data_IF_005048972492
#
_entry.id   IF_005048972492
#
_cell.length_a   1.000
_cell.length_b   1.000
_cell.length_c   1.000
_cell.angle_alpha   90.00
_cell.angle_beta   90.00
_cell.angle_gamma   90.00
#
_symmetry.space_group_name_H-M   'P 1'
#
loop_
_entity.id
_entity.type
_entity.pdbx_description
1 polymer ?
#
# COMPACT_ATOMS: atom_id res chain seq x y z
N UNK A 1 34.45 16.44 13.94
CA UNK A 1 33.40 15.48 13.89
C UNK A 1 32.34 15.82 14.92
N UNK A 2 30.94 15.67 14.55
CA UNK A 2 29.86 15.78 15.56
C UNK A 2 29.28 14.16 14.97
N UNK A 3 29.19 13.77 16.14
CA UNK A 3 28.48 12.36 16.71
C UNK A 3 27.21 12.76 16.43
N UNK A 4 26.18 12.64 15.61
CA UNK A 4 24.57 13.09 15.60
C UNK A 4 23.38 11.40 16.16
N UNK A 5 22.81 11.31 17.08
CA UNK A 5 22.12 10.21 17.17
C UNK A 5 20.59 10.79 17.14
N UNK A 6 20.11 9.56 15.86
CA UNK A 6 19.09 9.53 15.69
C UNK A 6 18.17 8.58 16.33
N UNK A 7 17.10 8.74 16.72
CA UNK A 7 15.95 8.30 17.40
C UNK A 7 14.54 8.51 16.76
N UNK A 8 13.87 7.14 16.11
CA UNK A 8 13.09 6.81 15.32
C UNK A 8 11.63 6.21 16.19
N UNK A 9 10.58 7.22 16.56
CA UNK A 9 9.34 6.77 17.31
C UNK A 9 8.50 6.50 16.57
N UNK A 10 8.09 5.47 16.82
CA UNK A 10 6.90 4.69 15.73
C UNK A 10 5.71 4.57 16.43
N UNK A 11 4.17 5.24 16.26
CA UNK A 11 3.06 4.39 16.99
C UNK A 11 2.22 4.39 16.05
N UNK A 12 1.82 2.55 16.02
CA UNK A 12 0.66 2.29 15.29
C UNK A 12 -0.50 2.73 16.32
N UNK A 13 -1.56 2.69 15.55
CA UNK A 13 -3.03 2.69 15.99
C UNK A 13 -4.21 1.92 15.16
N UNK A 14 -5.13 1.16 16.18
CA UNK A 14 -5.91 0.45 15.29
C UNK A 14 -7.72 1.13 15.72
N UNK A 15 -8.47 0.91 14.79
CA UNK A 15 -9.61 1.02 14.73
C UNK A 15 -10.60 0.19 13.92
N UNK A 16 -11.88 0.04 14.83
CA UNK A 16 -12.64 -1.02 14.52
C UNK A 16 -14.20 -0.56 14.72
N UNK A 17 -14.61 0.33 13.24
CA UNK A 17 -15.76 0.96 12.75
C UNK A 17 -16.46 -0.16 12.93
N UNK A 18 -18.07 0.31 13.26
CA UNK A 18 -19.16 -0.64 13.16
C UNK A 18 -20.53 0.16 12.29
N UNK A 19 -20.72 0.04 10.81
CA UNK A 19 -21.88 0.84 10.30
C UNK A 19 -23.49 -0.44 10.61
N UNK A 20 -23.88 0.62 11.47
CA UNK A 20 -25.14 0.18 11.81
C UNK A 20 -26.39 0.62 10.91
N UNK A 21 -27.21 -0.19 11.12
CA UNK A 21 -28.68 0.12 10.20
C UNK A 21 -29.38 1.14 11.14
N UNK A 22 -30.20 2.28 10.59
CA UNK A 22 -30.47 3.28 12.10
C UNK A 22 -31.90 2.75 12.10
N UNK A 23 -32.65 1.89 11.54
CA UNK A 23 -33.84 1.51 11.61
C UNK A 23 -33.77 -0.45 12.31
N UNK A 24 -32.83 -0.57 12.02
CA UNK A 24 -33.32 -2.30 12.85
C UNK A 24 -31.94 -2.45 13.86
N UNK A 25 -30.89 -1.30 13.81
CA UNK A 25 -30.39 -1.34 15.04
C UNK A 25 -29.20 -2.84 14.22
N UNK A 26 -29.10 -3.60 13.34
CA UNK A 26 -27.98 -4.47 12.93
C UNK A 26 -26.88 -3.46 12.53
N UNK A 27 -25.75 -4.85 12.39
CA UNK A 27 -24.45 -3.98 12.28
C UNK A 27 -24.49 -4.54 10.59
N UNK A 28 -24.15 -3.36 9.76
CA UNK A 28 -24.52 -3.97 7.98
C UNK A 28 -23.32 -3.78 7.89
N UNK A 29 -21.92 -3.60 8.52
CA UNK A 29 -20.83 -3.49 8.03
C UNK A 29 -19.82 -3.45 9.57
N UNK A 30 -18.90 -4.17 9.46
CA UNK A 30 -17.17 -3.81 10.74
C UNK A 30 -16.12 -4.33 9.84
N UNK A 31 -15.09 -3.71 10.33
CA UNK A 31 -14.10 -3.72 9.62
C UNK A 31 -12.63 -3.02 10.53
N UNK A 32 -11.22 -3.66 10.47
CA UNK A 32 -10.02 -3.77 11.40
C UNK A 32 -9.28 -2.69 10.49
N UNK A 33 -9.12 -1.58 10.68
CA UNK A 33 -8.13 -0.68 10.10
C UNK A 33 -6.98 -0.32 10.88
N UNK A 34 -5.28 -0.41 10.62
CA UNK A 34 -4.67 -0.19 10.80
C UNK A 34 -3.65 1.21 10.76
N UNK A 35 -3.57 1.99 11.30
CA UNK A 35 -1.99 3.13 10.77
C UNK A 35 -1.43 3.47 11.51
N UNK A 36 -0.30 3.83 10.78
CA UNK A 36 1.32 4.04 11.57
C UNK A 36 1.81 5.59 11.07
N UNK A 37 2.10 5.93 12.70
CA UNK A 37 2.83 7.25 12.47
C UNK A 37 4.30 6.92 12.79
N UNK A 38 5.20 7.39 11.82
CA UNK A 38 6.72 7.59 13.05
C UNK A 38 7.38 9.29 12.87
N UNK A 39 8.11 9.59 13.45
CA UNK A 39 9.10 10.64 13.79
C UNK A 39 10.63 10.19 14.50
N UNK A 40 11.38 10.77 13.15
CA UNK A 40 13.06 10.75 13.61
C UNK A 40 12.79 11.91 14.24
N UNK A 41 13.93 11.96 15.50
CA UNK A 41 14.39 12.78 16.46
C UNK A 41 15.90 12.69 16.23
N UNK A 42 17.03 13.95 16.13
CA UNK A 42 18.42 13.40 15.75
C UNK A 42 18.50 14.45 17.08
N UNK A 43 20.03 14.26 17.45
CA UNK A 43 20.67 14.89 18.53
C UNK A 43 22.15 14.85 18.45
N UNK A 44 22.67 15.82 19.34
CA UNK A 44 24.01 15.89 18.80
C UNK A 44 24.75 15.28 20.19
N UNK A 45 25.51 14.21 19.71
CA UNK A 45 25.93 13.68 21.07
C UNK A 45 27.28 13.80 21.52
N UNK A 46 28.05 15.54 21.05
CA UNK A 46 29.06 16.06 21.16
C UNK A 46 29.74 16.74 19.87
N UNK A 47 30.56 17.39 20.91
CA UNK A 47 31.94 18.47 19.81
C UNK A 47 33.16 17.63 20.52
N UNK A 48 34.00 17.38 19.38
CA UNK A 48 35.29 17.23 19.78
C UNK A 48 36.22 17.81 19.79
N UNK A 49 36.98 18.05 21.23
CA UNK A 49 37.41 18.82 21.78
C UNK A 49 38.71 18.36 22.17
N UNK A 50 39.44 17.88 21.20
CA UNK A 50 41.20 17.12 21.12
C UNK A 50 42.17 17.85 21.68
N UNK A 51 42.88 18.25 23.02
CA UNK A 51 43.88 18.32 23.29
C UNK A 51 44.78 18.19 22.61
N UNK A 52 46.08 18.62 22.27
CA UNK A 52 46.88 18.18 21.07
C UNK A 52 48.09 17.63 22.50
N UNK A 53 48.37 16.73 22.37
CA UNK A 53 49.59 15.58 22.78
C UNK A 53 50.85 16.00 22.75
N UNK A 54 51.96 17.27 22.65
CA UNK A 54 52.64 17.79 22.12
C UNK A 54 54.44 16.41 22.56
N UNK A 55 53.95 15.72 23.27
CA UNK A 55 55.05 14.47 23.27
C UNK A 55 54.58 13.56 22.72
N UNK A 56 53.24 12.87 22.07
CA UNK A 56 52.90 11.98 21.47
C UNK A 56 52.90 12.23 20.37
N UNK A 57 52.50 13.48 19.65
CA UNK A 57 52.39 13.93 17.93
C UNK A 57 51.06 13.43 17.48
N UNK A 58 50.05 13.22 18.85
CA UNK A 58 49.02 12.48 18.47
C UNK A 58 48.03 12.68 19.57
N UNK A 59 46.35 13.48 19.11
CA UNK A 59 45.25 13.85 19.42
C UNK A 59 45.27 12.53 20.52
N UNK A 60 44.89 12.98 21.81
CA UNK A 60 44.33 11.70 22.59
C UNK A 60 42.90 12.01 22.45
N UNK A 61 42.15 10.89 22.32
CA UNK A 61 40.87 10.57 22.46
C UNK A 61 40.36 10.90 23.68
N UNK A 62 39.45 11.59 24.21
CA UNK A 62 38.88 11.51 24.87
C UNK A 62 37.31 11.33 25.07
N UNK A 63 36.70 10.11 25.38
CA UNK A 63 35.19 10.23 25.09
C UNK A 63 34.45 10.88 26.24
N UNK A 64 34.43 11.94 26.21
CA UNK A 64 33.43 12.86 27.10
C UNK A 64 31.80 12.48 27.13
N UNK A 65 31.39 11.62 27.54
CA UNK A 65 29.86 11.24 27.76
C UNK A 65 29.62 12.51 28.79
N UNK A 66 29.75 13.56 28.84
CA UNK A 66 29.24 14.89 29.80
C UNK A 66 27.75 14.85 29.78
N UNK A 67 27.42 13.85 30.81
CA UNK A 67 26.02 14.25 31.54
C UNK A 67 24.73 14.75 30.43
N UNK A 68 23.41 14.09 30.96
CA UNK A 68 22.32 14.33 30.26
C UNK A 68 22.11 13.60 28.72
N UNK A 69 21.79 12.21 28.97
CA UNK A 69 20.20 11.74 28.45
C UNK A 69 20.56 10.24 28.99
N UNK A 70 19.68 9.73 29.83
CA UNK A 70 19.31 8.76 29.96
C UNK A 70 18.34 8.44 29.40
N UNK A 71 18.55 8.08 28.14
CA UNK A 71 17.04 8.00 27.44
C UNK A 71 16.19 6.52 28.14
N UNK A 72 15.63 7.15 28.93
CA UNK A 72 14.96 5.85 29.86
C UNK A 72 13.86 5.49 28.91
N UNK A 73 13.73 4.64 28.17
CA UNK A 73 12.94 3.91 27.87
C UNK A 73 11.72 3.24 28.33
N UNK A 74 11.19 4.05 29.40
CA UNK A 74 10.55 3.61 30.34
C UNK A 74 9.56 4.24 31.07
N UNK A 75 7.86 5.04 30.12
CA UNK A 75 6.99 5.11 30.38
C UNK A 75 6.79 6.29 30.08
N UNK A 76 7.82 7.11 28.99
CA UNK A 76 7.24 7.93 27.97
C UNK A 76 6.28 7.51 27.53
N UNK A 77 4.48 7.94 27.24
CA UNK A 77 3.14 7.87 26.67
C UNK A 77 3.62 8.61 25.29
N UNK A 78 3.68 8.28 24.02
CA UNK A 78 4.22 8.35 22.38
C UNK A 78 3.64 9.65 22.47
N UNK A 79 4.23 11.13 21.95
CA UNK A 79 3.60 12.27 21.76
C UNK A 79 2.39 12.14 21.42
N UNK A 80 1.86 13.26 21.61
CA UNK A 80 -0.01 13.57 21.78
C UNK A 80 0.09 13.67 20.17
N UNK A 81 0.68 14.42 19.41
CA UNK A 81 1.18 14.87 18.43
C UNK A 81 1.28 13.82 16.57
N UNK A 82 1.64 12.57 17.52
CA UNK A 82 2.65 11.40 16.99
C UNK A 82 1.12 10.26 16.96
N UNK A 83 0.36 10.23 17.82
CA UNK A 83 -0.72 9.82 18.22
C UNK A 83 -2.00 10.36 17.57
N UNK A 84 -2.18 11.55 17.53
CA UNK A 84 -2.98 12.42 16.68
C UNK A 84 -2.68 11.95 15.32
N UNK A 85 -1.55 12.39 14.82
CA UNK A 85 -1.24 12.33 13.12
C UNK A 85 -1.41 10.49 12.77
N UNK A 86 -1.31 9.23 14.03
CA UNK A 86 -1.52 8.28 13.62
C UNK A 86 -3.01 7.69 13.61
N UNK A 87 -4.01 8.09 14.17
CA UNK A 87 -5.59 8.36 14.77
C UNK A 87 -5.81 8.88 13.58
N UNK A 88 -5.65 9.83 12.78
CA UNK A 88 -5.83 11.03 12.16
C UNK A 88 -5.71 10.01 10.31
N UNK A 89 -4.63 9.25 10.23
CA UNK A 89 -4.50 8.29 8.86
C UNK A 89 -5.24 7.17 9.40
N UNK A 90 -5.36 6.61 10.00
CA UNK A 90 -6.40 5.54 10.32
C UNK A 90 -7.72 5.85 10.40
N UNK A 91 -8.27 7.18 10.96
CA UNK A 91 -9.64 7.51 10.45
C UNK A 91 -9.85 8.00 9.17
N UNK A 92 -8.73 8.58 8.55
CA UNK A 92 -9.13 8.75 6.82
C UNK A 92 -9.60 8.15 6.39
N UNK A 93 -9.10 6.57 5.88
CA UNK A 93 -9.46 5.11 5.29
C UNK A 93 -10.60 5.44 5.70
N UNK A 94 -11.31 4.73 6.67
CA UNK A 94 -13.06 4.76 7.29
C UNK A 94 -13.67 5.88 6.56
N UNK A 95 -13.40 6.96 6.98
CA UNK A 95 -13.88 8.05 5.74
C UNK A 95 -14.32 8.08 4.73
N UNK A 96 -13.31 7.58 4.18
CA UNK A 96 -13.13 7.45 2.35
C UNK A 96 -13.65 6.08 2.17
N UNK A 97 -14.09 5.03 2.81
CA UNK A 97 -15.41 3.79 2.83
C UNK A 97 -16.24 4.39 2.83
N UNK A 98 -16.88 4.97 3.86
CA UNK A 98 -18.17 5.00 4.67
C UNK A 98 -19.24 5.88 3.69
N UNK A 99 -18.29 7.78 3.37
CA UNK A 99 -18.86 8.81 3.00
C UNK A 99 -19.47 8.61 1.24
N UNK A 100 -20.33 8.43 0.42
CA UNK A 100 -20.82 8.76 -0.84
C UNK A 100 -19.35 9.65 -1.21
N UNK A 101 -18.76 8.91 -2.25
CA UNK A 101 -18.04 9.93 -2.90
C UNK A 101 -17.64 9.49 -4.53
N UNK A 102 -18.00 10.86 -5.68
CA UNK A 102 -17.81 10.38 -6.96
C UNK A 102 -15.93 10.13 -6.72
N UNK A 103 -15.82 8.74 -6.85
CA UNK A 103 -14.26 8.70 -7.00
C UNK A 103 -14.28 7.96 -8.54
N UNK A 104 -13.00 8.87 -9.37
CA UNK A 104 -12.85 8.36 -10.48
C UNK A 104 -11.32 7.28 -10.26
N UNK A 105 -11.62 5.79 -10.51
CA UNK A 105 -11.21 4.92 -10.25
C UNK A 105 -10.14 4.77 -11.33
N UNK A 106 -8.80 5.31 -11.84
CA UNK A 106 -8.28 4.85 -12.85
C UNK A 106 -7.26 3.99 -12.81
N UNK A 107 -7.18 2.67 -13.47
CA UNK A 107 -6.09 2.04 -13.78
C UNK A 107 -5.05 2.66 -14.07
N UNK A 108 -3.92 1.81 -12.79
CA UNK A 108 -2.66 2.57 -13.01
C UNK A 108 -1.10 1.74 -13.58
N UNK A 109 -0.72 2.59 -14.42
CA UNK A 109 0.37 2.12 -15.20
C UNK A 109 1.25 2.56 -15.02
N UNK A 110 2.79 1.42 -14.37
CA UNK A 110 4.03 1.48 -13.65
C UNK A 110 4.69 2.17 -15.09
N UNK A 111 4.94 3.23 -14.67
CA UNK A 111 6.06 4.27 -15.63
C UNK A 111 7.42 3.97 -15.67
N UNK A 112 8.29 3.02 -14.93
CA UNK A 112 9.13 2.40 -14.81
C UNK A 112 9.36 0.89 -15.54
N UNK A 113 10.46 0.65 -16.27
CA UNK A 113 10.74 -0.52 -16.60
C UNK A 113 11.78 -1.32 -15.73
N UNK A 114 11.35 -2.15 -14.68
CA UNK A 114 12.66 -2.98 -14.35
C UNK A 114 13.39 -3.81 -15.33
N UNK A 115 12.84 -4.66 -16.20
CA UNK A 115 13.33 -5.30 -17.67
C UNK A 115 14.35 -4.00 -18.27
N UNK A 116 15.59 -4.55 -18.42
CA UNK A 116 16.59 -3.52 -19.11
C UNK A 116 16.52 -3.01 -20.66
N UNK A 117 15.94 -4.49 -21.03
CA UNK A 117 15.45 -4.64 -22.77
C UNK A 117 13.66 -3.74 -22.98
N UNK A 118 13.13 -4.19 -21.96
CA UNK A 118 11.59 -3.22 -22.07
C UNK A 118 11.82 -1.65 -22.00
N UNK A 119 12.99 -1.26 -21.07
CA UNK A 119 13.03 -0.03 -20.59
C UNK A 119 14.06 0.39 -22.17
N UNK A 120 14.94 -0.18 -22.91
CA UNK A 120 15.58 0.40 -24.22
C UNK A 120 14.47 0.68 -25.57
N UNK A 121 13.03 -0.43 -25.39
CA UNK A 121 12.25 -0.40 -26.44
C UNK A 121 11.59 0.88 -26.57
N UNK A 122 12.03 1.76 -27.23
CA UNK A 122 10.78 2.95 -27.74
C UNK A 122 9.65 2.71 -27.55
N UNK A 123 8.62 1.79 -27.75
CA UNK A 123 7.24 1.22 -28.02
C UNK A 123 6.70 1.34 -26.56
N UNK A 124 7.68 1.21 -25.62
CA UNK A 124 7.01 1.21 -23.96
C UNK A 124 7.16 2.57 -23.52
N UNK A 125 7.64 3.94 -23.82
CA UNK A 125 7.31 5.06 -23.50
C UNK A 125 5.93 5.79 -24.50
N UNK A 126 5.80 5.12 -25.81
CA UNK A 126 4.71 5.52 -26.39
C UNK A 126 3.70 5.14 -26.30
N UNK A 127 3.54 3.54 -25.72
CA UNK A 127 2.63 2.94 -25.39
C UNK A 127 2.19 3.65 -23.42
N UNK A 128 2.69 4.70 -22.51
CA UNK A 128 2.44 5.00 -21.59
C UNK A 128 2.21 6.62 -22.12
N UNK A 129 2.88 7.32 -23.26
CA UNK A 129 2.08 8.75 -23.40
C UNK A 129 0.40 8.34 -23.85
N UNK A 130 0.48 7.00 -24.22
CA UNK A 130 -1.01 6.83 -25.18
C UNK A 130 -2.11 6.52 -23.77
N UNK A 131 -1.16 5.89 -22.84
CA UNK A 131 -2.33 5.32 -21.36
C UNK A 131 -2.65 6.49 -20.86
N UNK A 132 -1.27 7.58 -20.77
CA UNK A 132 -1.95 9.05 -20.10
C UNK A 132 -3.20 9.58 -20.54
N UNK A 133 -3.40 9.88 -22.26
CA UNK A 133 -4.61 10.64 -22.88
C UNK A 133 -5.69 9.50 -22.78
N UNK A 134 -5.46 8.02 -23.00
CA UNK A 134 -6.67 7.38 -22.98
C UNK A 134 -6.17 5.85 -22.99
N UNK A 135 -6.08 5.34 -21.88
CA UNK A 135 -6.08 3.90 -21.17
C UNK A 135 -6.45 2.69 -21.50
N UNK A 136 -7.66 2.87 -22.87
CA UNK A 136 -7.62 1.49 -23.61
C UNK A 136 -7.18 1.82 -24.84
N UNK A 137 -6.74 2.73 -25.45
CA UNK A 137 -6.27 2.83 -26.84
C UNK A 137 -4.50 1.85 -26.43
N UNK A 138 -4.34 2.51 -25.43
CA UNK A 138 -2.82 1.78 -25.05
C UNK A 138 -3.02 0.29 -25.28
N UNK A 139 -4.02 -0.21 -25.02
CA UNK A 139 -4.32 -1.70 -24.58
C UNK A 139 -3.74 -2.36 -25.70
N UNK A 140 -3.43 -2.60 -27.02
CA UNK A 140 -3.15 -3.12 -27.66
C UNK A 140 -1.82 -2.98 -28.23
N UNK A 141 -0.73 -2.27 -27.64
CA UNK A 141 0.53 -1.95 -27.48
C UNK A 141 0.94 -2.58 -26.28
N UNK A 142 0.07 -2.48 -25.09
CA UNK A 142 0.50 -3.44 -24.23
C UNK A 142 0.67 -4.93 -24.37
N UNK A 143 -0.76 -5.83 -25.08
CA UNK A 143 -0.36 -6.93 -25.72
C UNK A 143 0.13 -7.43 -25.87
N UNK A 144 0.91 -6.64 -27.37
CA UNK A 144 1.86 -6.75 -28.30
C UNK A 144 2.89 -7.25 -27.72
N UNK A 145 3.82 -5.60 -26.46
CA UNK A 145 4.56 -6.27 -25.67
C UNK A 145 4.34 -7.34 -24.95
N UNK A 146 3.73 -7.73 -24.62
CA UNK A 146 3.64 -8.86 -23.57
C UNK A 146 3.60 -10.15 -24.17
N UNK A 147 3.40 -10.32 -25.75
CA UNK A 147 3.72 -11.08 -26.35
C UNK A 147 5.27 -11.39 -25.96
N UNK A 148 6.50 -10.25 -26.60
CA UNK A 148 7.60 -10.61 -26.78
C UNK A 148 8.22 -10.66 -25.27
N UNK A 149 7.68 -9.46 -24.16
CA UNK A 149 8.03 -9.94 -23.35
C UNK A 149 7.42 -10.25 -21.71
N UNK A 150 6.94 -11.60 -22.14
CA UNK A 150 6.10 -12.32 -21.20
C UNK A 150 6.53 -12.19 -19.98
N UNK A 151 8.10 -12.03 -19.84
CA UNK A 151 8.62 -11.84 -18.15
C UNK A 151 9.09 -10.73 -17.73
N UNK A 152 8.20 -9.79 -18.56
CA UNK A 152 8.71 -8.23 -17.95
C UNK A 152 7.38 -8.18 -17.35
N UNK A 153 7.93 -7.59 -15.47
CA UNK A 153 7.08 -7.16 -14.44
C UNK A 153 6.41 -5.45 -14.88
N UNK A 154 6.80 -4.74 -15.75
CA UNK A 154 5.73 -3.10 -15.92
C UNK A 154 4.93 -3.89 -17.04
N UNK A 155 5.46 -4.93 -18.25
CA UNK A 155 4.33 -5.39 -19.23
C UNK A 155 3.27 -5.67 -18.88
N UNK A 156 3.62 -6.84 -17.78
CA UNK A 156 2.05 -7.62 -17.43
C UNK A 156 1.32 -6.84 -16.33
N UNK A 157 2.13 -6.00 -15.53
CA UNK A 157 1.24 -4.88 -14.64
C UNK A 157 0.15 -4.15 -15.42
N UNK A 158 1.40 -3.29 -16.76
CA UNK A 158 0.13 -2.55 -17.50
C UNK A 158 -0.85 -3.24 -18.52
N UNK A 159 -0.71 -4.97 -18.37
CA UNK A 159 -1.60 -5.32 -19.52
C UNK A 159 -2.95 -5.47 -18.31
N UNK A 160 -2.49 -6.09 -16.73
CA UNK A 160 -3.27 -5.80 -15.81
C UNK A 160 -3.89 -4.65 -15.71
N UNK A 161 -3.75 -3.28 -15.74
CA UNK A 161 -4.17 -2.14 -15.62
C UNK A 161 -5.06 -2.19 -16.83
N UNK A 162 -4.99 -2.75 -18.14
CA UNK A 162 -6.05 -2.65 -19.49
C UNK A 162 -7.01 -3.64 -19.14
N UNK A 163 -7.07 -4.72 -18.45
CA UNK A 163 -8.07 -5.81 -18.57
C UNK A 163 -8.72 -4.96 -16.93
N UNK A 164 -8.16 -4.17 -16.14
CA UNK A 164 -8.92 -3.61 -15.19
C UNK A 164 -9.72 -2.29 -15.77
N UNK A 165 -9.34 -1.50 -16.30
CA UNK A 165 -10.05 -0.46 -17.66
C UNK A 165 -11.44 -1.30 -18.12
N UNK A 166 -11.41 -2.38 -18.97
CA UNK A 166 -11.97 -2.93 -19.37
C UNK A 166 -13.18 -3.71 -18.96
N UNK A 167 -12.90 -4.14 -16.59
CA UNK A 167 -13.84 -4.58 -16.19
C UNK A 167 -13.39 -6.08 -16.05
N UNK A 168 -12.51 -6.31 -16.90
CA UNK A 168 -11.99 -7.79 -16.88
C UNK A 168 -11.37 -8.03 -15.28
N UNK A 169 -11.91 -7.93 -14.18
CA UNK A 169 -10.87 -8.30 -12.79
C UNK A 169 -10.23 -9.23 -12.59
N UNK A 170 -10.66 -10.55 -13.25
CA UNK A 170 -10.13 -11.72 -13.42
C UNK A 170 -9.11 -11.97 -14.37
N UNK A 171 -9.35 -11.26 -15.21
CA UNK A 171 -7.83 -11.38 -16.21
C UNK A 171 -6.67 -10.28 -15.35
N UNK A 172 -7.26 -8.98 -14.78
CA UNK A 172 -6.36 -8.03 -14.50
C UNK A 172 -5.74 -9.15 -13.23
N UNK A 173 -6.26 -9.31 -12.03
CA UNK A 173 -5.86 -9.87 -11.31
C UNK A 173 -4.83 -10.87 -11.16
N UNK A 174 -4.84 -11.70 -12.49
CA UNK A 174 -3.99 -13.00 -13.01
C UNK A 174 -2.56 -11.83 -13.43
N UNK A 175 -3.02 -11.27 -14.00
CA UNK A 175 -1.58 -10.09 -14.76
C UNK A 175 -0.93 -9.63 -13.52
N UNK A 176 -2.01 -9.03 -12.73
CA UNK A 176 -1.09 -8.16 -11.30
C UNK A 176 -0.56 -8.65 -10.72
N UNK A 177 -0.79 -10.32 -10.36
CA UNK A 177 -0.29 -11.17 -9.34
C UNK A 177 1.12 -11.83 -10.33
N UNK A 178 0.99 -11.71 -11.15
CA UNK A 178 2.21 -12.65 -12.21
C UNK A 178 3.49 -11.43 -12.34
N UNK A 179 2.86 -9.95 -12.43
CA UNK A 179 3.64 -8.59 -12.58
C UNK A 179 4.31 -8.61 -11.09
N UNK A 180 3.99 -9.42 -9.70
CA UNK A 180 4.14 -9.04 -8.34
C UNK A 180 5.31 -9.95 -8.70
N UNK A 181 5.17 -10.94 -8.61
CA UNK A 181 5.72 -12.56 -8.73
C UNK A 181 7.36 -12.31 -9.81
N UNK A 182 7.31 -11.49 -11.08
CA UNK A 182 8.13 -11.40 -11.66
C UNK A 182 8.95 -10.39 -10.86
N UNK A 183 8.60 -9.20 -10.19
CA UNK A 183 9.11 -8.07 -9.91
C UNK A 183 10.12 -8.41 -8.58
N UNK A 184 10.15 -9.15 -7.91
CA UNK A 184 10.95 -10.46 -7.15
C UNK A 184 12.11 -10.31 -7.27
N UNK A 185 12.34 -11.38 -8.44
CA UNK A 185 13.47 -10.77 -9.03
C UNK A 185 14.30 -9.75 -9.67
N UNK A 186 13.88 -8.72 -9.47
CA UNK A 186 14.44 -7.64 -9.42
C UNK A 186 14.62 -6.53 -8.06
N UNK A 187 14.28 -7.32 -7.02
CA UNK A 187 14.27 -6.75 -5.63
C UNK A 187 15.86 -7.38 -4.89
N UNK A 188 16.44 -5.96 -4.08
CA UNK A 188 17.84 -6.23 -3.22
C UNK A 188 17.93 -7.40 -2.83
N UNK A 189 16.78 -7.78 -2.08
CA UNK A 189 16.96 -9.28 -1.69
C UNK A 189 16.50 -10.54 -2.13
N UNK A 190 15.97 -10.59 -3.21
CA UNK A 190 15.25 -11.03 -3.87
C UNK A 190 13.93 -12.22 -3.47
N UNK A 191 13.46 -11.61 -2.57
CA UNK A 191 12.12 -12.33 -2.28
C UNK A 191 11.09 -11.24 -1.89
N UNK A 192 11.73 -9.91 -1.93
CA UNK A 192 10.48 -8.79 -2.05
C UNK A 192 9.58 -8.60 -3.49
N UNK A 193 8.55 -8.39 -3.29
CA UNK A 193 7.80 -7.89 -4.56
C UNK A 193 7.75 -6.54 -4.40
N UNK A 194 7.86 -5.87 -5.83
CA UNK A 194 7.58 -4.46 -5.68
C UNK A 194 6.90 -3.64 -5.20
N UNK A 195 6.77 -2.55 -4.79
CA UNK A 195 5.35 -2.33 -3.89
C UNK A 195 4.37 -1.80 -4.88
N UNK A 196 4.69 -1.33 -5.55
CA UNK A 196 3.95 -0.82 -6.95
C UNK A 196 3.04 -1.92 -7.10
N UNK A 197 3.48 -2.98 -7.70
CA UNK A 197 2.76 -4.66 -8.39
C UNK A 197 1.71 -4.80 -7.23
N UNK A 198 2.32 -4.72 -5.94
CA UNK A 198 1.65 -5.35 -4.68
C UNK A 198 0.31 -4.80 -4.23
N UNK A 199 0.41 -2.87 -4.62
CA UNK A 199 -0.72 -2.29 -4.34
C UNK A 199 -1.86 -2.49 -5.39
N UNK A 200 -1.39 -2.46 -6.29
CA UNK A 200 -2.33 -2.55 -7.36
C UNK A 200 -2.89 -4.22 -7.33
N UNK A 201 -2.52 -5.60 -6.73
CA UNK A 201 -3.25 -6.10 -6.39
C UNK A 201 -3.95 -6.46 -5.26
N UNK A 202 -3.52 -5.42 -3.89
CA UNK A 202 -4.60 -5.47 -3.18
C UNK A 202 -5.58 -4.62 -3.20
N UNK A 203 -5.27 -3.50 -4.03
CA UNK A 203 -6.29 -2.84 -4.79
C UNK A 203 -8.03 -3.43 -5.23
N UNK A 204 -7.41 -4.05 -6.31
CA UNK A 204 -8.44 -5.18 -6.89
C UNK A 204 -9.02 -5.79 -6.46
N UNK A 205 -8.45 -6.62 -5.41
CA UNK A 205 -9.02 -7.67 -4.36
C UNK A 205 -10.30 -7.31 -3.39
N UNK A 206 -9.68 -5.59 -2.91
CA UNK A 206 -10.72 -4.44 -2.20
C UNK A 206 -12.16 -4.86 -3.30
N UNK A 207 -11.64 -4.29 -4.20
CA UNK A 207 -12.66 -3.73 -5.38
C UNK A 207 -13.41 -4.70 -5.76
N UNK A 208 -12.72 -6.45 -5.85
CA UNK A 208 -13.53 -7.48 -5.96
C UNK A 208 -14.64 -7.53 -5.10
N UNK A 209 -13.92 -7.88 -3.75
CA UNK A 209 -14.62 -8.09 -2.45
C UNK A 209 -16.34 -7.25 -2.49
N UNK A 210 -15.83 -5.54 -2.71
CA UNK A 210 -16.74 -5.08 -2.46
C UNK A 210 -17.90 -4.96 -3.29
N UNK A 211 -17.65 -5.58 -5.00
CA UNK A 211 -18.45 -5.89 -6.06
C UNK A 211 -19.25 -7.25 -5.30
N UNK A 212 -18.81 -7.88 -5.13
CA UNK A 212 -19.44 -9.23 -4.55
C UNK A 212 -20.41 -8.95 -3.63
N UNK A 213 -20.24 -7.86 -2.20
CA UNK A 213 -21.02 -7.20 -1.13
C UNK A 213 -22.15 -6.94 -1.94
N UNK A 214 -21.43 -5.73 -3.14
CA UNK A 214 -22.70 -4.90 -3.42
C UNK A 214 -23.91 -6.17 -4.67
N UNK A 215 -23.02 -7.14 -4.72
CA UNK A 215 -24.11 -7.67 -5.66
C UNK A 215 -25.25 -8.40 -4.95
N UNK A 216 -24.66 -9.27 -3.60
CA UNK A 216 -25.24 -9.52 -2.75
C UNK A 216 -26.62 -8.45 -2.24
N UNK A 217 -25.80 -7.45 -1.93
CA UNK A 217 -26.72 -6.59 -1.36
C UNK A 217 -28.22 -5.84 -2.78
N UNK A 218 -27.58 -6.12 -3.92
CA UNK A 218 -28.65 -5.69 -4.90
C UNK A 218 -28.77 -6.59 -5.76
N UNK A 219 -28.86 -7.90 -5.37
CA UNK A 219 -29.58 -8.77 -5.89
C UNK A 219 -31.18 -8.90 -5.29
N UNK A 220 -32.08 -9.39 -6.15
CA UNK A 220 -33.87 -9.21 -6.45
C UNK A 220 -33.82 -9.85 -5.17
N UNK A 221 -34.95 -9.94 -4.02
CA UNK A 221 -35.07 -10.29 -3.09
C UNK A 221 -35.82 -10.98 -3.85
N UNK A 222 -35.45 -12.36 -3.75
CA UNK A 222 -36.57 -14.07 -3.74
C UNK A 222 -37.12 -14.45 -2.76
N UNK A 223 -38.25 -14.19 -2.32
CA UNK A 223 -38.96 -14.82 -1.28
C UNK A 223 -38.26 -16.50 -1.44
N UNK A 224 -38.43 -16.72 -0.22
CA UNK A 224 -38.15 -18.29 -0.02
C UNK A 224 -39.41 -18.77 -0.06
N UNK A 225 -39.30 -19.46 -1.25
CA UNK A 225 -40.94 -20.58 -1.68
C UNK A 225 -41.11 -21.30 -0.01
N UNK A 226 -42.15 -20.58 0.86
CA UNK A 226 -42.14 -21.40 2.15
C UNK A 226 -42.73 -23.33 1.11
N UNK A 227 -41.98 -24.17 1.43
CA UNK A 227 -42.58 -25.47 0.85
C UNK A 227 -43.51 -25.32 1.60
N UNK A 228 -45.02 -25.14 1.26
CA UNK A 228 -46.37 -25.98 2.03
C UNK A 228 -46.10 -27.68 2.23
N UNK A 229 -45.69 -27.52 3.80
CA UNK A 229 -45.78 -28.95 4.39
C UNK A 229 -47.24 -29.37 4.02
N UNK A 230 -47.35 -30.01 3.16
CA UNK A 230 -48.63 -30.87 2.63
C UNK A 230 -48.90 -31.65 3.93
N UNK A 231 -50.34 -30.78 4.58
CA UNK A 231 -51.08 -32.03 5.40
C UNK A 231 -51.68 -33.03 5.10
N UNK A 232 -50.56 -34.04 5.38
CA UNK A 232 -50.66 -35.64 5.31
C UNK A 232 -51.76 -36.26 5.27
N UNK A 233 -52.97 -36.58 4.52
CA UNK A 233 -53.86 -36.73 4.06
C UNK A 233 -54.20 -38.11 4.71
N UNK A 234 -54.92 -39.02 5.74
CA UNK A 234 -55.36 -40.16 6.35
C UNK A 234 -54.98 -41.07 6.94
#
# INVERSE_FOLDING_TARGET
>A
DVEELCVEETVAGSAHPRLVDADSGEVVFSGAYGGSSSRESCFETGVYDGEFNKKLKRKRRSHGLSGYHSIGFAGLDAPADLVRSALSETLREIREDIAPRNATVRAQFVTEALDPMVRADPRFEQALKISSKDPFTSCAMWTGMAEEYPEAPAVMHNLGACAEATSDFQAAQGHYAKAAELSVQYSADGVTAGDAFVKALRKLSIQRSDLEILEELTAPWMPVEETEEDPASS
#
